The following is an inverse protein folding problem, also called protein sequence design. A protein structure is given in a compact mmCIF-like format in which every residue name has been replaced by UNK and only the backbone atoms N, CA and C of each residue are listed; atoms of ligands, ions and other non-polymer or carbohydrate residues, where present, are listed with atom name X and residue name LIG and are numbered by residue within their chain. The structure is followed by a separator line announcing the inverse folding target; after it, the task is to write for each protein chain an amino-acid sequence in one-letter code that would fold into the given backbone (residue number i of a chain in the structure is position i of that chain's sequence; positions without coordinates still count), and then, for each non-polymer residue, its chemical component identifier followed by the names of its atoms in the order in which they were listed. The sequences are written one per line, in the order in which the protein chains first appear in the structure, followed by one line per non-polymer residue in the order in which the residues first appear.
data_IF_667000793356
#
_entry.id   IF_667000793356
#
_cell.length_a   1.000
_cell.length_b   1.000
_cell.length_c   1.000
_cell.angle_alpha   90.00
_cell.angle_beta   90.00
_cell.angle_gamma   90.00
#
_symmetry.space_group_name_H-M   'P 1'
#
loop_
_entity.id
_entity.type
_entity.pdbx_description
1 polymer ?
#
# COMPACT_ATOMS: atom_id res chain seq x y z
N UNK A 1 11.61 -52.52 46.21
CA UNK A 1 13.53 -52.56 45.62
C UNK A 1 13.47 -53.35 44.98
N UNK A 2 13.74 -52.99 43.35
CA UNK A 2 14.90 -51.73 42.67
C UNK A 2 14.63 -51.93 41.34
N UNK A 3 14.82 -50.75 40.59
CA UNK A 3 14.99 -50.20 39.25
C UNK A 3 15.43 -48.83 39.06
N UNK A 4 16.53 -48.56 38.43
CA UNK A 4 16.88 -48.57 37.53
C UNK A 4 17.15 -47.24 36.84
N UNK A 5 18.51 -46.63 36.75
CA UNK A 5 18.71 -45.16 36.52
C UNK A 5 20.01 -45.34 36.04
N UNK A 6 20.26 -45.00 34.17
CA UNK A 6 21.74 -44.42 33.78
C UNK A 6 21.93 -43.91 33.12
N UNK A 7 22.02 -42.97 33.74
CA UNK A 7 22.10 -41.33 33.09
C UNK A 7 23.34 -41.07 31.90
N UNK A 8 22.44 -40.94 30.93
CA UNK A 8 23.06 -40.57 29.30
C UNK A 8 24.06 -39.05 29.49
N UNK A 9 25.57 -39.07 29.09
CA UNK A 9 26.45 -37.96 29.24
C UNK A 9 25.99 -37.30 28.34
N UNK A 10 25.84 -35.55 28.14
CA UNK A 10 25.61 -35.26 26.99
C UNK A 10 26.55 -34.67 26.33
N UNK A 11 26.74 -34.69 24.84
CA UNK A 11 27.77 -34.69 23.82
C UNK A 11 27.57 -33.39 23.47
N UNK A 12 28.62 -32.42 23.70
CA UNK A 12 28.78 -31.30 23.57
C UNK A 12 29.18 -31.36 21.87
N UNK A 13 28.31 -30.91 20.85
CA UNK A 13 28.48 -30.76 19.38
C UNK A 13 29.47 -29.06 19.42
N UNK A 14 30.34 -28.70 18.63
CA UNK A 14 30.87 -27.26 18.36
C UNK A 14 30.21 -26.92 17.43
N UNK A 15 29.82 -26.40 17.02
CA UNK A 15 28.81 -25.65 16.03
C UNK A 15 29.06 -24.53 15.54
N UNK A 16 30.23 -24.49 14.57
CA UNK A 16 30.63 -22.78 14.13
C UNK A 16 30.13 -22.57 12.74
N UNK A 17 29.89 -21.45 12.29
CA UNK A 17 29.38 -20.82 11.35
C UNK A 17 30.25 -20.01 10.50
N UNK A 18 30.50 -20.24 9.77
CA UNK A 18 31.42 -19.07 8.99
C UNK A 18 30.38 -18.77 8.01
N UNK A 19 30.55 -17.09 7.44
CA UNK A 19 29.53 -16.83 6.05
C UNK A 19 30.87 -16.32 5.24
N UNK A 20 31.16 -16.72 4.29
CA UNK A 20 31.82 -16.11 2.82
C UNK A 20 31.14 -16.31 1.67
N UNK A 21 31.21 -14.67 1.14
CA UNK A 21 30.76 -14.50 0.35
C UNK A 21 29.01 -14.48 -0.40
N UNK A 22 28.57 -14.56 0.88
CA UNK A 22 26.95 -14.98 0.68
C UNK A 22 26.85 -16.30 0.86
N UNK A 23 27.88 -16.77 1.34
CA UNK A 23 27.53 -18.40 1.29
C UNK A 23 27.25 -18.58 3.07
N UNK A 24 26.62 -19.70 3.92
CA UNK A 24 26.53 -19.92 4.84
C UNK A 24 27.35 -21.12 4.68
N UNK A 25 28.75 -21.69 5.47
CA UNK A 25 29.19 -22.80 5.83
C UNK A 25 28.89 -22.91 7.01
N UNK A 26 28.65 -24.41 7.50
CA UNK A 26 28.36 -25.13 8.93
C UNK A 26 29.60 -26.05 8.82
N UNK A 27 30.28 -25.92 9.76
CA UNK A 27 31.01 -27.26 10.54
C UNK A 27 30.39 -28.03 11.42
N UNK A 28 30.13 -29.49 11.36
CA UNK A 28 29.43 -30.31 12.55
C UNK A 28 30.95 -31.26 13.13
N UNK A 29 31.57 -31.07 13.81
CA UNK A 29 32.30 -32.19 14.70
C UNK A 29 31.88 -33.08 15.50
N UNK A 30 31.88 -34.43 14.76
CA UNK A 30 31.22 -35.56 15.28
C UNK A 30 32.17 -36.43 16.21
N UNK A 31 32.01 -35.75 17.38
CA UNK A 31 33.38 -37.29 18.41
C UNK A 31 32.49 -38.91 18.48
N UNK A 32 33.31 -39.79 18.30
CA UNK A 32 33.19 -41.23 17.82
C UNK A 32 34.15 -41.72 19.40
N UNK A 33 33.73 -42.58 20.45
CA UNK A 33 34.21 -43.09 21.46
C UNK A 33 35.45 -43.83 21.02
N UNK A 34 35.87 -44.07 22.19
CA UNK A 34 37.24 -43.78 22.41
C UNK A 34 38.31 -44.00 22.70
N UNK A 35 38.90 -44.39 21.11
CA UNK A 35 40.42 -44.02 20.60
C UNK A 35 40.75 -43.29 19.99
N UNK A 36 40.56 -41.83 20.51
CA UNK A 36 41.07 -40.29 20.15
C UNK A 36 41.28 -40.57 19.06
N UNK A 37 40.70 -40.60 18.08
CA UNK A 37 40.96 -40.23 16.29
C UNK A 37 39.30 -39.58 15.89
N UNK A 38 39.39 -38.17 15.37
CA UNK A 38 38.75 -37.27 15.45
C UNK A 38 38.95 -37.36 13.48
N UNK A 39 37.52 -37.65 13.15
CA UNK A 39 37.11 -37.98 12.15
C UNK A 39 36.34 -36.69 11.19
N UNK A 40 36.93 -35.49 10.53
CA UNK A 40 36.65 -34.21 10.27
C UNK A 40 35.37 -34.39 9.02
N UNK A 41 34.20 -34.66 9.07
CA UNK A 41 33.64 -34.79 7.92
C UNK A 41 32.74 -33.59 7.74
N UNK A 42 32.95 -33.24 6.63
CA UNK A 42 33.33 -31.90 5.60
C UNK A 42 31.63 -32.14 5.25
N UNK A 43 30.69 -31.60 5.55
CA UNK A 43 29.36 -31.35 5.08
C UNK A 43 29.25 -30.17 3.84
N UNK A 44 29.59 -30.31 3.27
CA UNK A 44 29.61 -29.07 1.95
C UNK A 44 28.21 -28.99 1.40
N UNK A 45 27.37 -28.02 2.63
CA UNK A 45 25.76 -27.40 1.73
C UNK A 45 26.16 -26.02 1.15
N UNK A 46 25.95 -26.31 -0.16
CA UNK A 46 25.73 -25.29 -1.23
C UNK A 46 24.75 -24.76 -0.55
N UNK A 47 24.83 -23.48 0.13
CA UNK A 47 23.74 -22.53 0.56
C UNK A 47 23.14 -22.03 -0.55
N UNK A 48 22.19 -22.32 -1.08
CA UNK A 48 21.76 -21.43 -2.31
C UNK A 48 21.82 -19.99 -1.97
N UNK A 49 22.11 -19.02 -3.14
CA UNK A 49 22.41 -17.87 -2.72
C UNK A 49 21.48 -17.29 -1.81
N UNK A 50 21.25 -16.50 -0.31
CA UNK A 50 20.12 -15.81 -0.07
C UNK A 50 19.34 -14.67 -1.31
N UNK A 51 18.39 -14.87 -1.37
CA UNK A 51 17.57 -14.26 -2.41
C UNK A 51 17.57 -12.54 -2.06
N UNK A 52 18.01 -11.39 -2.56
CA UNK A 52 18.21 -10.31 -2.79
C UNK A 52 16.99 -10.15 -2.36
N UNK A 53 16.50 -8.85 -1.38
CA UNK A 53 15.37 -8.50 -1.65
C UNK A 53 15.01 -8.17 -2.67
N UNK A 54 13.45 -8.11 -3.47
CA UNK A 54 12.96 -7.44 -4.71
C UNK A 54 13.60 -5.92 -4.80
N UNK A 55 14.09 -4.95 -5.59
CA UNK A 55 13.89 -4.08 -5.79
C UNK A 55 12.79 -3.37 -6.41
N UNK A 56 12.21 -2.48 -5.73
CA UNK A 56 10.71 -1.84 -5.84
C UNK A 56 11.16 -0.08 -6.12
N UNK A 57 10.45 0.21 -7.19
CA UNK A 57 10.04 1.54 -7.78
C UNK A 57 8.82 1.81 -7.14
N UNK A 58 8.15 2.77 -6.36
CA UNK A 58 7.08 3.70 -5.96
C UNK A 58 6.79 4.61 -6.78
N UNK A 59 5.70 4.54 -7.90
CA UNK A 59 5.21 5.60 -8.30
C UNK A 59 3.96 6.35 -8.27
N UNK A 60 4.05 7.49 -7.12
CA UNK A 60 3.01 7.91 -6.72
C UNK A 60 3.29 8.43 -5.49
N UNK A 61 4.35 8.47 -4.74
CA UNK A 61 4.49 8.69 -3.32
C UNK A 61 4.18 9.87 -2.76
N UNK A 62 3.60 10.60 -3.43
CA UNK A 62 2.56 12.21 -3.11
C UNK A 62 1.07 11.64 -2.89
N UNK A 63 0.79 10.38 -3.28
CA UNK A 63 -0.73 9.89 -2.72
C UNK A 63 -0.52 10.02 -0.90
N UNK A 64 -1.64 10.07 -0.72
CA UNK A 64 -2.02 9.65 0.83
C UNK A 64 -1.46 8.26 1.03
N UNK A 65 -1.65 6.88 -0.15
CA UNK A 65 -0.79 5.50 0.29
C UNK A 65 0.36 5.66 -0.17
N UNK A 66 1.06 6.60 -1.12
CA UNK A 66 1.96 6.26 -1.81
C UNK A 66 3.05 6.60 -0.65
N UNK A 67 2.70 8.17 0.20
CA UNK A 67 3.29 8.77 1.08
C UNK A 67 3.46 7.62 2.32
N UNK A 68 2.70 7.32 2.56
CA UNK A 68 2.76 6.14 3.90
C UNK A 68 3.57 4.66 3.48
N UNK A 69 3.33 4.25 2.30
CA UNK A 69 4.21 3.21 2.03
C UNK A 69 5.69 4.16 2.04
N UNK A 70 6.33 4.85 1.05
CA UNK A 70 7.21 5.40 1.30
C UNK A 70 7.92 5.41 2.81
N UNK A 71 7.33 6.75 3.81
CA UNK A 71 7.77 6.37 4.79
C UNK A 71 8.05 5.12 6.02
N UNK A 72 6.91 3.98 5.57
CA UNK A 72 7.27 2.93 5.98
C UNK A 72 8.13 1.79 5.48
N UNK A 73 8.33 1.90 4.43
CA UNK A 73 9.67 0.81 4.48
C UNK A 73 10.34 1.99 3.52
N UNK A 74 11.39 2.89 3.95
CA UNK A 74 12.09 3.92 3.03
C UNK A 74 13.59 2.73 2.52
N UNK A 75 13.46 1.54 2.97
CA UNK A 75 15.25 0.88 2.74
C UNK A 75 14.54 -0.54 1.51
N UNK A 76 13.46 -0.46 1.71
CA UNK A 76 12.62 -1.40 0.93
C UNK A 76 12.43 -0.73 -0.98
N UNK A 77 12.13 0.28 -1.15
CA UNK A 77 11.99 0.74 -2.65
C UNK A 77 12.61 2.50 -2.75
N UNK A 78 12.51 2.77 -3.47
CA UNK A 78 12.74 3.95 -4.52
C UNK A 78 11.73 4.09 -4.41
N UNK A 79 11.10 5.62 -3.92
CA UNK A 79 10.31 6.49 -4.17
C UNK A 79 9.95 7.35 -5.38
N UNK A 80 8.67 8.33 -6.35
CA UNK A 80 9.11 9.27 -7.66
C UNK A 80 8.19 9.75 -6.93
N UNK A 81 7.67 11.18 -6.72
CA UNK A 81 6.75 12.28 -6.38
C UNK A 81 5.73 12.39 -8.02
N UNK A 82 4.67 13.08 -7.50
CA UNK A 82 3.85 13.75 -8.91
C UNK A 82 4.34 14.97 -8.99
N UNK A 83 4.23 15.03 -10.28
CA UNK A 83 4.72 16.47 -10.76
C UNK A 83 4.09 17.72 -9.77
N UNK A 84 4.97 18.64 -9.70
CA UNK A 84 4.57 19.97 -9.06
C UNK A 84 4.17 19.96 -7.22
N UNK A 85 4.66 18.58 -6.61
CA UNK A 85 4.57 18.96 -5.05
C UNK A 85 6.11 19.36 -4.36
N UNK A 86 5.43 20.24 -4.14
CA UNK A 86 6.72 21.14 -3.05
C UNK A 86 7.15 20.75 -1.95
N UNK A 87 6.34 20.12 -0.92
CA UNK A 87 6.16 19.51 0.38
C UNK A 87 7.99 18.89 0.86
N UNK A 88 8.02 19.97 1.78
CA UNK A 88 9.53 19.50 2.29
C UNK A 88 9.19 18.07 2.79
N UNK A 89 8.31 17.60 3.13
CA UNK A 89 8.53 16.04 3.60
C UNK A 89 8.74 15.28 2.45
N UNK A 90 9.19 15.47 1.30
CA UNK A 90 9.26 14.41 -0.04
C UNK A 90 10.26 14.91 -1.28
N UNK A 91 10.54 16.12 -0.52
CA UNK A 91 11.89 17.00 -1.58
C UNK A 91 12.90 16.05 -1.88
N UNK A 92 13.37 15.20 -1.28
CA UNK A 92 14.54 14.03 -1.05
C UNK A 92 14.54 12.95 -2.04
N UNK A 93 13.18 12.53 -2.63
CA UNK A 93 12.48 11.72 -3.46
C UNK A 93 12.09 12.52 -5.04
N UNK A 94 12.66 11.46 -5.88
CA UNK A 94 13.04 11.91 -7.49
C UNK A 94 11.52 12.13 -7.59
N UNK A 95 11.17 12.97 -8.80
CA UNK A 95 9.92 13.94 -8.91
C UNK A 95 10.00 12.97 -10.49
N UNK A 96 8.21 12.40 -10.84
CA UNK A 96 8.24 11.89 -12.35
C UNK A 96 8.63 12.45 -13.12
N UNK A 97 8.40 12.52 -14.28
CA UNK A 97 8.13 13.28 -15.33
C UNK A 97 7.57 11.78 -16.86
N UNK A 98 6.89 11.75 -16.65
CA UNK A 98 5.83 10.76 -17.65
C UNK A 98 5.91 11.31 -18.84
N UNK A 99 5.66 12.37 -18.74
CA UNK A 99 5.55 12.92 -20.25
C UNK A 99 6.66 12.70 -21.48
N UNK A 100 7.71 13.15 -20.65
CA UNK A 100 9.10 12.33 -21.57
C UNK A 100 9.30 11.21 -21.52
N UNK A 101 9.13 10.29 -22.93
CA UNK A 101 9.76 9.09 -23.18
C UNK A 101 10.85 8.64 -23.16
N UNK A 102 11.87 9.55 -22.45
CA UNK A 102 13.73 9.48 -22.82
C UNK A 102 13.81 9.18 -21.32
N UNK A 103 12.82 9.97 -20.18
CA UNK A 103 12.94 9.81 -19.25
C UNK A 103 12.62 8.64 -18.34
N UNK A 104 11.39 7.91 -19.16
CA UNK A 104 10.61 6.65 -18.74
C UNK A 104 11.27 5.71 -19.16
N UNK A 105 12.08 5.91 -20.30
CA UNK A 105 13.32 4.68 -20.95
C UNK A 105 14.55 4.89 -19.36
N UNK A 106 14.66 5.74 -19.35
CA UNK A 106 16.01 6.36 -18.42
C UNK A 106 15.75 5.70 -17.16
N UNK A 107 14.64 5.92 -16.31
CA UNK A 107 14.43 5.53 -15.24
C UNK A 107 14.43 3.78 -14.91
N UNK A 108 14.03 3.09 -15.92
CA UNK A 108 13.24 1.56 -15.82
C UNK A 108 15.15 1.19 -16.40
N UNK A 109 16.27 2.03 -17.03
CA UNK A 109 17.24 1.55 -17.20
C UNK A 109 18.66 1.65 -16.06
N UNK A 110 18.34 2.54 -15.19
CA UNK A 110 19.12 2.75 -14.48
C UNK A 110 18.65 1.85 -13.36
N UNK A 111 17.69 1.54 -12.97
CA UNK A 111 17.32 1.14 -11.47
C UNK A 111 16.36 -0.34 -11.80
N UNK A 112 16.48 -0.84 -12.74
CA UNK A 112 16.63 -2.41 -13.00
C UNK A 112 15.26 -3.24 -12.33
N UNK A 113 14.22 -2.41 -12.00
CA UNK A 113 13.26 -2.89 -10.82
C UNK A 113 12.87 -4.28 -11.23
N UNK A 114 12.87 -5.23 -9.78
CA UNK A 114 12.10 -6.54 -10.02
C UNK A 114 10.18 -6.28 -9.76
N UNK A 115 9.82 -4.47 -9.21
CA UNK A 115 8.82 -4.52 -9.23
C UNK A 115 8.24 -2.70 -9.10
N UNK A 116 7.56 -2.60 -10.20
CA UNK A 116 6.78 -1.30 -10.18
C UNK A 116 5.68 -0.95 -9.54
N UNK A 117 5.47 -0.55 -8.16
CA UNK A 117 4.59 -0.23 -7.61
C UNK A 117 3.92 1.34 -8.19
N UNK A 118 2.45 1.15 -8.64
CA UNK A 118 2.22 2.07 -9.46
C UNK A 118 0.97 2.50 -8.56
N UNK A 119 1.19 3.99 -7.97
CA UNK A 119 -0.11 4.57 -6.89
C UNK A 119 -0.14 6.32 -7.42
N UNK A 120 0.48 6.21 -8.57
CA UNK A 120 0.13 7.79 -9.62
C UNK A 120 -1.18 7.88 -10.45
N UNK A 121 -1.41 8.72 -9.51
CA UNK A 121 -3.19 9.15 -9.84
C UNK A 121 -3.68 10.54 -9.79
N UNK A 122 -4.22 11.06 -10.35
CA UNK A 122 -5.40 12.15 -9.75
C UNK A 122 -6.63 11.29 -9.88
N UNK A 123 -7.08 12.51 -8.79
CA UNK A 123 -8.57 11.59 -8.11
C UNK A 123 -9.38 12.67 -7.34
N UNK A 124 -9.00 14.22 -7.67
CA UNK A 124 -9.81 14.77 -7.39
C UNK A 124 -11.17 15.19 -8.37
N UNK A 125 -12.22 14.52 -7.86
CA UNK A 125 -13.37 14.19 -8.56
C UNK A 125 -14.10 15.62 -9.54
N UNK A 126 -14.32 16.52 -8.73
CA UNK A 126 -14.54 17.48 -9.45
C UNK A 126 -13.56 18.62 -10.47
N UNK A 127 -12.51 18.27 -10.54
CA UNK A 127 -11.47 18.64 -11.18
C UNK A 127 -11.01 17.75 -12.32
N UNK A 128 -11.44 16.15 -12.45
CA UNK A 128 -11.30 15.60 -13.38
C UNK A 128 -12.83 15.59 -14.08
N UNK A 129 -13.78 15.68 -13.39
CA UNK A 129 -15.23 16.58 -14.33
C UNK A 129 -15.04 17.68 -15.50
N UNK A 130 -14.31 18.57 -14.60
CA UNK A 130 -13.73 20.30 -14.56
C UNK A 130 -13.28 20.15 -16.16
N UNK A 131 -11.96 19.05 -16.48
CA UNK A 131 -10.65 18.76 -17.30
C UNK A 131 -10.83 16.87 -17.43
N UNK A 132 -11.36 16.80 -18.40
CA UNK A 132 -11.64 15.05 -18.82
C UNK A 132 -10.63 14.84 -18.89
N UNK A 133 -10.12 15.41 -20.34
CA UNK A 133 -8.63 15.36 -21.47
C UNK A 133 -7.47 15.29 -20.34
N UNK A 134 -7.01 16.25 -19.17
CA UNK A 134 -6.35 15.84 -18.28
C UNK A 134 -5.70 15.05 -17.00
N UNK A 135 -7.60 14.77 -16.76
CA UNK A 135 -7.49 13.87 -16.08
C UNK A 135 -7.30 12.43 -16.49
N UNK A 136 -7.60 12.18 -17.84
CA UNK A 136 -7.57 11.09 -19.25
C UNK A 136 -5.67 11.03 -19.21
N UNK A 137 -5.00 11.91 -19.24
CA UNK A 137 -3.79 12.45 -19.69
C UNK A 137 -2.79 11.56 -18.64
N UNK A 138 -3.34 12.23 -17.31
CA UNK A 138 -2.71 11.47 -16.31
C UNK A 138 -2.66 10.72 -15.58
N UNK A 139 -3.94 9.90 -15.93
CA UNK A 139 -4.46 8.47 -15.12
C UNK A 139 -4.06 7.36 -16.44
N UNK A 140 -4.36 7.58 -17.30
CA UNK A 140 -4.27 6.32 -18.70
C UNK A 140 -3.43 6.69 -19.72
N UNK A 141 -3.18 7.92 -20.28
CA UNK A 141 -2.07 8.56 -20.90
C UNK A 141 -0.30 8.03 -20.21
N UNK A 142 -0.19 8.70 -19.14
CA UNK A 142 1.26 8.20 -18.49
C UNK A 142 1.35 6.91 -18.01
N UNK A 143 0.15 6.07 -17.73
CA UNK A 143 0.57 4.72 -17.53
C UNK A 143 0.43 3.82 -18.81
N UNK A 144 0.00 4.73 -19.94
CA UNK A 144 0.77 3.63 -21.05
C UNK A 144 1.90 4.13 -21.64
N UNK A 145 2.34 4.66 -21.65
CA UNK A 145 3.74 5.54 -21.99
C UNK A 145 4.80 4.51 -20.77
N UNK A 146 4.65 4.12 -19.08
CA UNK A 146 5.17 3.70 -18.80
C UNK A 146 5.13 2.47 -19.11
N UNK A 147 3.85 1.55 -19.29
CA UNK A 147 3.73 0.28 -19.78
C UNK A 147 4.53 -0.24 -21.34
N UNK A 148 4.77 0.88 -22.17
CA UNK A 148 5.65 1.31 -23.26
C UNK A 148 7.37 0.44 -23.23
N UNK A 149 7.72 0.94 -21.83
CA UNK A 149 9.29 1.23 -21.39
C UNK A 149 9.48 -0.24 -20.77
N UNK A 150 8.50 -0.64 -19.79
CA UNK A 150 8.04 -1.33 -19.02
C UNK A 150 8.56 -2.54 -19.16
N UNK A 151 10.47 -3.45 -18.57
CA UNK A 151 10.93 -4.63 -18.86
C UNK A 151 9.73 -5.40 -18.90
N UNK A 152 9.88 -6.57 -19.59
CA UNK A 152 8.75 -7.68 -19.15
C UNK A 152 9.07 -8.82 -17.51
N UNK A 153 10.15 -8.21 -17.40
CA UNK A 153 11.06 -8.94 -16.37
C UNK A 153 10.48 -8.05 -14.95
N UNK A 154 10.13 -7.35 -15.16
CA UNK A 154 9.39 -6.36 -14.23
C UNK A 154 7.88 -6.81 -13.94
N UNK A 155 7.64 -7.33 -12.74
CA UNK A 155 6.50 -6.73 -11.96
C UNK A 155 5.88 -5.81 -11.80
N UNK A 156 4.47 -5.46 -12.78
CA UNK A 156 3.54 -4.39 -12.44
C UNK A 156 2.46 -4.84 -11.34
N UNK A 157 2.65 -3.43 -10.36
CA UNK A 157 1.58 -3.77 -9.23
C UNK A 157 0.78 -2.65 -8.99
N UNK A 158 -0.54 -2.33 -9.38
CA UNK A 158 -1.34 -1.15 -9.58
C UNK A 158 -2.47 -0.80 -8.82
N UNK A 159 -2.00 -0.05 -8.41
CA UNK A 159 -3.12 0.51 -6.84
C UNK A 159 -4.50 1.07 -7.61
N UNK A 160 -5.50 0.33 -7.89
CA UNK A 160 -6.97 1.01 -8.39
C UNK A 160 -7.81 1.51 -7.13
N UNK A 161 -9.16 1.69 -7.38
CA UNK A 161 -10.07 2.20 -6.66
C UNK A 161 -11.29 2.24 -6.85
N UNK A 162 -12.27 1.77 -5.50
CA UNK A 162 -13.23 1.52 -5.07
C UNK A 162 -14.42 2.95 -5.86
N UNK A 163 -13.77 3.96 -6.35
CA UNK A 163 -14.77 4.35 -8.02
C UNK A 163 -14.60 3.51 -9.16
N UNK A 164 -14.32 2.32 -9.48
CA UNK A 164 -14.85 1.82 -10.34
C UNK A 164 -16.04 1.69 -10.32
N UNK A 165 -16.23 1.44 -8.73
CA UNK A 165 -17.77 1.18 -8.63
C UNK A 165 -18.06 2.89 -8.60
N UNK A 166 -20.15 2.88 -8.34
CA UNK A 166 -20.54 4.28 -8.27
C UNK A 166 -21.84 4.34 -7.75
N UNK A 167 -23.02 3.16 -7.82
CA UNK A 167 -24.21 2.69 -7.62
C UNK A 167 -23.89 2.01 -5.76
N UNK A 168 -25.17 1.86 -5.08
CA UNK A 168 -25.30 1.36 -4.00
C UNK A 168 -25.34 -0.10 -4.44
N UNK A 169 -24.61 -1.30 -3.27
CA UNK A 169 -23.79 -1.89 -3.38
C UNK A 169 -22.55 -2.78 -2.67
N UNK A 170 -22.36 -3.73 -2.75
CA UNK A 170 -21.80 -4.71 -2.42
C UNK A 170 -20.50 -5.29 -3.29
N UNK A 171 -19.66 -4.74 -3.86
CA UNK A 171 -18.64 -4.92 -4.79
C UNK A 171 -17.66 -6.28 -4.26
N UNK A 172 -17.41 -7.26 -5.22
CA UNK A 172 -16.57 -8.10 -5.23
C UNK A 172 -16.05 -8.41 -6.65
N UNK A 173 -14.16 -8.59 -6.25
CA UNK A 173 -13.26 -8.47 -7.48
C UNK A 173 -14.01 -9.06 -8.82
N UNK A 174 -14.58 -9.57 -9.27
CA UNK A 174 -15.60 -10.29 -10.35
C UNK A 174 -16.60 -9.54 -10.45
N UNK A 175 -17.22 -8.71 -9.62
CA UNK A 175 -18.52 -7.80 -9.76
C UNK A 175 -17.95 -6.75 -11.29
N UNK A 176 -18.82 -6.48 -12.30
CA UNK A 176 -18.59 -5.66 -13.38
C UNK A 176 -18.42 -4.36 -12.97
N UNK A 177 -17.32 -3.69 -13.40
CA UNK A 177 -17.16 -2.05 -12.72
C UNK A 177 -18.47 -1.22 -13.21
N UNK A 178 -18.85 -0.16 -12.92
CA UNK A 178 -19.52 0.77 -13.14
C UNK A 178 -19.42 2.16 -12.81
N UNK A 179 -18.35 2.38 -13.36
CA UNK A 179 -18.01 4.42 -12.75
C UNK A 179 -18.75 5.41 -13.35
N UNK A 180 -19.55 5.78 -12.48
CA UNK A 180 -19.94 7.36 -12.37
C UNK A 180 -19.15 8.65 -12.78
N UNK A 181 -18.32 8.81 -12.79
CA UNK A 181 -17.27 9.91 -12.77
C UNK A 181 -15.97 9.77 -13.63
N UNK A 182 -15.75 10.93 -14.18
CA UNK A 182 -14.37 10.50 -14.86
C UNK A 182 -13.17 10.17 -14.68
N UNK A 183 -12.58 10.24 -12.92
CA UNK A 183 -11.67 9.66 -12.52
C UNK A 183 -12.30 7.76 -12.16
N UNK A 184 -13.57 7.41 -12.29
CA UNK A 184 -13.61 6.37 -12.09
C UNK A 184 -13.73 5.54 -13.50
N UNK A 185 -13.94 6.23 -14.14
CA UNK A 185 -13.81 6.10 -15.59
C UNK A 185 -12.02 5.33 -16.56
N UNK A 186 -11.38 6.82 -15.66
CA UNK A 186 -9.64 7.01 -16.19
C UNK A 186 -9.11 5.32 -15.35
N UNK A 187 -9.87 4.92 -14.13
CA UNK A 187 -9.72 4.11 -13.59
C UNK A 187 -9.75 2.76 -14.35
N UNK A 188 -10.95 2.47 -14.81
CA UNK A 188 -11.64 1.64 -15.34
C UNK A 188 -10.66 1.36 -16.82
N UNK A 189 -10.33 2.32 -17.78
CA UNK A 189 -9.55 2.07 -18.62
C UNK A 189 -7.99 1.47 -18.38
N UNK A 190 -7.65 2.65 -17.18
CA UNK A 190 -6.21 2.11 -16.98
C UNK A 190 -6.13 0.47 -16.40
N UNK A 191 -6.93 -0.16 -15.56
CA UNK A 191 -6.91 -1.41 -14.93
C UNK A 191 -7.19 -2.06 -16.69
N UNK A 192 -7.90 -1.96 -17.62
CA UNK A 192 -7.38 -2.73 -18.79
C UNK A 192 -6.44 -3.24 -19.60
N UNK A 193 -5.47 -1.84 -19.12
CA UNK A 193 -4.26 -1.76 -20.14
C UNK A 193 -3.85 -2.60 -19.41
N UNK A 194 -3.12 -2.33 -17.65
CA UNK A 194 -2.67 -3.43 -16.69
C UNK A 194 -2.94 -4.84 -16.96
N UNK A 195 -4.41 -5.26 -17.18
CA UNK A 195 -4.83 -7.04 -17.20
C UNK A 195 -3.99 -7.35 -18.61
N UNK A 196 -3.62 -6.49 -19.95
CA UNK A 196 -3.18 -7.08 -20.76
C UNK A 196 -1.55 -7.66 -20.58
N UNK A 197 -0.59 -7.17 -19.80
CA UNK A 197 0.40 -7.57 -19.13
C UNK A 197 0.50 -8.55 -17.97
N UNK A 198 0.90 -9.52 -18.55
CA UNK A 198 0.72 -11.04 -17.78
C UNK A 198 1.53 -10.60 -16.42
N UNK A 199 1.47 -11.41 -15.12
CA UNK A 199 1.84 -11.35 -13.98
C UNK A 199 1.41 -10.25 -13.22
N UNK A 200 0.79 -9.49 -14.04
CA UNK A 200 0.37 -8.31 -13.15
C UNK A 200 -0.55 -8.25 -11.67
N UNK A 201 -0.93 -7.59 -11.14
CA UNK A 201 -1.67 -7.71 -10.07
C UNK A 201 -2.44 -5.67 -9.84
N UNK A 202 -3.83 -5.94 -9.88
CA UNK A 202 -4.46 -4.84 -9.61
C UNK A 202 -5.01 -4.91 -8.06
N UNK A 203 -4.90 -3.80 -7.30
CA UNK A 203 -5.50 -3.81 -5.92
C UNK A 203 -6.52 -2.69 -5.72
N UNK A 204 -7.74 -2.93 -5.82
CA UNK A 204 -8.74 -1.92 -6.11
C UNK A 204 -8.87 -1.60 -4.05
N UNK A 205 -8.93 -0.53 -4.02
CA UNK A 205 -9.32 0.10 -2.47
C UNK A 205 -9.93 0.74 -2.17
N UNK A 206 -11.15 0.89 -1.17
CA UNK A 206 -11.65 1.71 -0.40
C UNK A 206 -11.20 3.00 -0.22
N UNK A 207 -11.55 4.26 1.03
CA UNK A 207 -11.16 5.23 1.32
C UNK A 207 -9.88 4.94 2.55
N UNK A 208 -8.21 5.37 1.76
CA UNK A 208 -7.49 5.81 2.75
C UNK A 208 -7.62 7.04 3.59
N UNK A 209 -7.27 7.22 4.88
CA UNK A 209 -6.90 8.26 6.20
C UNK A 209 -5.72 7.80 6.34
N UNK A 210 -4.91 9.27 6.49
CA UNK A 210 -3.77 9.57 7.40
C UNK A 210 -3.68 10.49 6.82
N UNK A 211 -2.37 11.35 7.57
CA UNK A 211 -1.65 12.88 7.16
C UNK A 211 -1.35 12.84 5.64
N UNK A 212 -1.51 13.59 4.93
CA UNK A 212 -0.41 14.24 3.59
C UNK A 212 0.51 14.62 3.86
N UNK A 213 1.35 14.29 2.46
CA UNK A 213 2.87 14.98 2.57
C UNK A 213 2.25 16.62 2.85
N UNK A 214 1.66 17.16 2.03
CA UNK A 214 1.82 18.75 2.71
C UNK A 214 0.58 19.28 3.62
N UNK A 215 0.50 17.95 4.24
CA UNK A 215 -0.66 18.45 5.54
C UNK A 215 -1.86 19.10 5.13
N UNK A 216 -2.34 19.06 3.28
CA UNK A 216 -3.30 19.62 3.05
C UNK A 216 -4.34 18.79 2.02
N UNK A 217 -4.01 17.46 2.16
CA UNK A 217 -4.52 16.63 1.10
C UNK A 217 -5.44 15.72 1.47
N UNK A 218 -6.47 15.07 1.08
CA UNK A 218 -7.54 14.31 1.97
C UNK A 218 -8.51 14.27 2.85
N UNK A 219 -8.79 13.74 3.72
CA UNK A 219 -10.17 14.10 4.66
C UNK A 219 -9.42 14.58 6.15
N UNK A 220 -8.68 13.76 6.11
CA UNK A 220 -8.06 14.28 7.33
C UNK A 220 -7.54 15.48 7.50
N UNK A 221 -6.89 16.26 6.53
CA UNK A 221 -5.87 17.48 6.58
C UNK A 221 -7.03 18.51 6.01
N UNK A 222 -7.99 18.36 5.11
CA UNK A 222 -9.00 19.03 4.82
C UNK A 222 -10.18 18.80 6.10
N UNK A 223 -10.80 18.30 6.82
CA UNK A 223 -11.05 18.77 8.28
C UNK A 223 -10.28 19.44 9.23
N UNK A 224 -9.34 19.00 9.34
CA UNK A 224 -8.54 19.86 10.34
C UNK A 224 -8.16 21.13 9.42
N UNK A 225 -7.77 21.31 8.35
CA UNK A 225 -7.77 22.79 7.86
C UNK A 225 -9.05 24.20 8.27
N UNK A 226 -10.27 23.16 7.52
CA UNK A 226 -11.21 24.06 7.90
C UNK A 226 -11.40 24.46 8.79
N UNK A 227 -11.72 23.74 9.83
CA UNK A 227 -11.55 23.97 11.44
C UNK A 227 -11.21 24.79 11.85
N UNK A 228 -9.67 24.36 11.92
CA UNK A 228 -8.19 25.39 12.29
C UNK A 228 -8.59 27.05 11.75
N UNK A 229 -9.35 26.95 10.54
CA UNK A 229 -9.45 28.49 10.28
C UNK A 229 -11.18 28.85 10.24
N UNK A 230 -11.64 28.21 11.14
CA UNK A 230 -13.45 28.01 11.14
C UNK A 230 -13.53 28.79 9.96
N UNK A 231 -13.73 27.85 8.39
CA UNK A 231 -14.49 27.83 6.98
C UNK A 231 -15.52 27.01 7.27
N UNK A 232 -16.60 27.43 6.49
CA UNK A 232 -17.54 26.20 6.52
C UNK A 232 -17.49 24.82 6.08
N UNK A 233 -18.31 23.35 6.82
CA UNK A 233 -18.17 22.50 6.39
C UNK A 233 -19.36 21.98 5.91
N UNK A 234 -18.96 21.49 4.16
CA UNK A 234 -20.30 20.70 4.10
C UNK A 234 -19.94 19.16 3.64
N UNK A 235 -20.58 17.98 4.35
CA UNK A 235 -20.33 17.06 4.13
C UNK A 235 -21.24 15.58 3.32
N UNK A 236 -20.78 15.17 2.04
CA UNK A 236 -22.06 14.16 1.46
C UNK A 236 -22.47 13.13 2.10
N UNK A 237 -23.79 13.02 2.41
CA UNK A 237 -24.58 12.25 3.52
C UNK A 237 -24.90 10.87 3.19
N UNK A 238 -25.11 10.68 1.78
CA UNK A 238 -25.14 9.28 1.39
C UNK A 238 -24.44 8.90 0.61
N UNK A 239 -22.78 9.20 0.60
CA UNK A 239 -21.68 8.38 0.10
C UNK A 239 -21.11 7.80 1.41
N UNK A 240 -21.05 5.72 1.45
CA UNK A 240 -20.34 5.38 2.28
C UNK A 240 -19.04 4.35 1.02
N UNK A 241 -18.42 4.90 2.22
CA UNK A 241 -16.69 4.01 1.17
C UNK A 241 -16.14 2.76 3.18
N UNK A 242 -15.84 1.85 1.90
CA UNK A 242 -15.05 0.80 3.27
C UNK A 242 -13.39 1.85 3.19
N UNK A 243 -13.46 1.91 4.75
CA UNK A 243 -12.90 3.22 5.11
C UNK A 243 -11.49 3.05 6.31
N UNK A 244 -10.18 3.20 5.64
CA UNK A 244 -8.95 1.96 6.53
C UNK A 244 -8.00 3.54 6.56
N UNK A 245 -7.46 2.85 7.37
CA UNK A 245 -5.86 4.00 8.05
C UNK A 245 -5.12 3.36 6.85
N UNK A 246 -4.26 4.54 6.44
CA UNK A 246 -3.32 4.56 5.30
C UNK A 246 -2.07 3.50 5.50
N UNK A 247 -1.74 3.91 6.97
CA UNK A 247 -0.75 2.56 7.42
C UNK A 247 -0.80 1.45 7.48
N UNK A 248 -1.86 1.01 7.89
CA UNK A 248 -2.80 -0.43 7.75
C UNK A 248 -2.72 -0.53 6.14
N UNK A 249 -3.24 0.09 5.29
CA UNK A 249 -3.58 -0.32 3.71
C UNK A 249 -1.93 -0.28 3.16
N UNK A 250 -0.93 0.81 3.83
CA UNK A 250 0.38 0.42 3.19
C UNK A 250 1.10 -0.85 3.36
N UNK A 251 0.85 -1.59 4.03
CA UNK A 251 1.57 -2.46 4.85
C UNK A 251 1.09 -3.69 4.17
N UNK A 252 -0.66 -4.10 3.83
CA UNK A 252 -1.24 -4.69 3.42
C UNK A 252 -0.75 -4.94 1.51
N UNK A 253 -0.54 -3.19 1.22
CA UNK A 253 -0.64 -3.15 -0.25
C UNK A 253 1.41 -3.88 -0.72
N UNK A 254 1.82 -3.34 0.50
CA UNK A 254 3.31 -4.08 0.24
C UNK A 254 3.70 -5.00 0.64
N UNK A 255 2.75 -6.01 1.42
CA UNK A 255 2.62 -7.52 1.24
C UNK A 255 1.83 -8.27 0.58
N UNK A 256 1.07 -7.97 -0.38
CA UNK A 256 0.45 -8.31 -1.69
C UNK A 256 1.73 -7.86 -3.12
N UNK A 257 2.50 -6.73 -3.10
CA UNK A 257 3.03 -6.44 -3.85
C UNK A 257 4.39 -7.25 -4.07
N UNK A 258 4.59 -7.88 -2.77
CA UNK A 258 5.63 -8.71 -2.85
C UNK A 258 5.41 -10.63 -2.69
N UNK A 259 4.06 -10.54 -2.88
CA UNK A 259 3.37 -11.99 -2.63
C UNK A 259 4.00 -12.54 -4.27
N UNK A 260 3.49 -13.47 -4.86
CA UNK A 260 3.31 -14.57 -5.78
C UNK A 260 2.03 -13.63 -6.59
N UNK A 261 0.91 -13.10 -5.93
CA UNK A 261 -0.84 -12.89 -6.28
C UNK A 261 -0.57 -11.58 -7.31
N UNK A 262 -1.53 -12.53 -8.75
CA UNK A 262 -1.42 -11.77 -9.61
C UNK A 262 -3.08 -11.65 -9.81
N UNK A 263 -3.91 -10.88 -11.02
CA UNK A 263 -5.31 -10.52 -11.38
C UNK A 263 -5.74 -8.90 -10.52
N UNK A 264 -7.11 -9.77 -9.79
CA UNK A 264 -7.56 -8.32 -9.39
C UNK A 264 -7.68 -8.79 -7.18
N UNK A 265 -7.72 -7.90 -6.62
CA UNK A 265 -7.44 -8.02 -5.33
C UNK A 265 -8.20 -6.79 -4.81
N UNK A 266 -9.23 -7.37 -4.08
CA UNK A 266 -9.12 -6.09 -2.96
C UNK A 266 -8.90 -5.45 -1.89
N UNK A 267 -8.68 -5.14 -1.55
CA UNK A 267 -8.54 -4.94 -0.03
C UNK A 267 -9.58 -3.82 0.86
N UNK A 268 -10.44 -4.89 1.40
CA UNK A 268 -11.97 -4.81 1.92
C UNK A 268 -11.33 -3.61 3.59
N UNK A 269 -12.40 -3.12 3.78
CA UNK A 269 -12.63 -3.20 5.36
C UNK A 269 -13.64 -3.49 5.95
N UNK A 270 -13.63 -4.01 7.46
CA UNK A 270 -14.73 -4.45 8.61
C UNK A 270 -15.82 -4.10 8.19
N UNK A 271 -16.03 -2.30 7.81
CA UNK A 271 -17.64 -2.20 7.74
C UNK A 271 -17.25 -1.12 6.54
N UNK A 272 -18.06 -0.68 5.65
CA UNK A 272 -18.44 0.52 5.24
C UNK A 272 -19.04 1.61 6.06
N UNK A 273 -18.20 2.71 5.87
CA UNK A 273 -18.66 4.03 6.99
C UNK A 273 -19.00 4.78 6.38
N UNK A 274 -20.41 5.59 6.77
CA UNK A 274 -20.65 7.08 5.81
C UNK A 274 -19.70 8.16 6.03
N UNK A 275 -19.60 8.62 5.50
CA UNK A 275 -19.12 10.43 5.00
C UNK A 275 -19.34 11.06 6.68
N UNK A 276 -20.87 11.01 7.07
CA UNK A 276 -20.73 11.80 7.89
C UNK A 276 -20.48 11.15 9.39
N UNK A 277 -20.53 9.77 9.24
CA UNK A 277 -19.86 9.12 10.66
C UNK A 277 -18.43 9.58 10.55
N UNK A 278 -17.70 8.96 9.35
CA UNK A 278 -16.33 9.70 9.40
C UNK A 278 -16.02 11.01 9.91
N UNK A 279 -16.56 12.03 8.95
CA UNK A 279 -16.64 13.39 9.82
C UNK A 279 -16.82 13.70 11.18
N UNK A 280 -17.45 12.95 11.70
CA UNK A 280 -17.94 12.89 13.10
C UNK A 280 -16.84 12.24 14.15
N UNK A 281 -16.27 11.00 13.51
CA UNK A 281 -15.30 10.65 14.29
C UNK A 281 -13.90 11.69 14.09
N UNK A 282 -13.72 11.96 13.20
CA UNK A 282 -12.21 12.92 12.84
C UNK A 282 -12.25 13.92 13.29
N UNK A 283 -13.61 14.98 13.41
CA UNK A 283 -13.61 15.81 14.54
C UNK A 283 -13.48 15.98 15.65
N UNK A 284 -14.39 14.64 16.44
CA UNK A 284 -13.93 14.46 17.88
C UNK A 284 -12.12 13.98 18.14
N UNK A 285 -11.82 12.96 17.16
CA UNK A 285 -10.38 12.93 17.71
C UNK A 285 -9.65 13.79 17.37
N UNK A 286 -9.38 15.14 16.32
CA UNK A 286 -9.51 16.02 16.58
C UNK A 286 -9.42 17.33 17.80
N UNK A 287 -10.33 17.02 18.69
CA UNK A 287 -10.42 17.50 19.99
C UNK A 287 -11.80 18.95 19.33
N UNK A 288 -12.30 18.38 18.06
CA UNK A 288 -13.16 19.74 17.74
C UNK A 288 -14.65 19.15 17.29
N UNK A 289 -15.42 20.22 18.40
CA UNK A 289 -17.09 20.50 18.36
C UNK A 289 -17.36 21.52 17.29
N UNK A 290 -17.14 21.22 16.77
CA UNK A 290 -17.89 21.64 14.94
C UNK A 290 -18.79 21.06 13.77
N UNK A 291 -19.66 22.16 13.98
CA UNK A 291 -21.40 21.60 12.91
C UNK A 291 -20.97 21.57 11.28
N UNK A 292 -21.58 20.96 10.83
CA UNK A 292 -21.47 20.74 9.73
C UNK A 292 -22.67 20.40 8.63
N UNK A 293 -22.75 21.24 7.85
CA UNK A 293 -23.72 21.32 6.72
C UNK A 293 -23.66 19.71 5.89
N UNK A 294 -25.08 19.02 6.06
CA UNK A 294 -24.85 17.54 5.10
C UNK A 294 -25.81 17.91 3.71
N UNK A 295 -25.57 17.53 3.05
CA UNK A 295 -26.04 17.84 1.32
C UNK A 295 -25.90 16.37 0.80
N UNK A 296 -27.26 16.00 0.00
CA UNK A 296 -26.79 14.63 -0.78
C UNK A 296 -25.83 14.93 -1.70
N UNK A 297 -25.62 13.45 -2.13
CA UNK A 297 -24.87 13.32 -3.58
C UNK A 297 -25.63 13.75 -4.80
N UNK A 298 -26.53 13.88 -4.85
CA UNK A 298 -27.59 14.32 -6.40
C UNK A 298 -27.31 15.97 -5.85
N UNK A 299 -27.33 16.85 -4.87
CA UNK A 299 -27.12 18.19 -5.13
C UNK A 299 -25.91 18.67 -5.14
N UNK A 300 -24.48 17.88 -5.55
CA UNK A 300 -23.27 17.98 -5.70
C UNK A 300 -22.90 18.68 -7.35
N UNK A 301 -22.32 19.41 -7.53
CA UNK A 301 -22.31 19.56 -9.00
C UNK A 301 -21.18 18.46 -9.42
N UNK A 302 -19.92 17.64 -9.02
CA UNK A 302 -19.16 16.38 -9.34
C UNK A 302 -19.76 15.51 -8.84
N UNK A 303 -20.11 14.05 -9.68
CA UNK A 303 -20.33 12.96 -9.24
C UNK A 303 -19.64 12.16 -7.33
N UNK A 304 -20.94 11.93 -6.74
CA UNK A 304 -20.19 11.12 -5.82
C UNK A 304 -20.80 10.00 -5.45
N UNK A 305 -19.90 8.85 -5.17
CA UNK A 305 -20.18 7.59 -4.45
C UNK A 305 -21.54 7.29 -4.32
N UNK A 306 -22.08 6.19 -3.93
CA UNK A 306 -23.14 5.89 -3.42
C UNK A 306 -22.56 5.03 -1.74
N UNK A 307 -23.42 3.77 -1.18
CA UNK A 307 -22.70 2.99 -0.96
C UNK A 307 -21.73 1.84 -1.84
N UNK A 308 -20.68 2.62 -1.68
CA UNK A 308 -19.88 1.18 -2.31
C UNK A 308 -19.02 0.55 -1.16
N UNK A 309 -19.21 -0.94 -1.14
CA UNK A 309 -18.77 -1.68 0.01
C UNK A 309 -17.72 -2.84 -0.84
N UNK A 310 -16.52 -2.68 -0.30
CA UNK A 310 -15.66 -4.20 -1.12
C UNK A 310 -15.71 -5.19 -0.26
N UNK A 311 -15.76 -5.81 -0.83
CA UNK A 311 -15.51 -7.67 -0.06
C UNK A 311 -14.82 -8.42 -1.56
N UNK A 312 -14.36 -9.09 -0.10
CA UNK A 312 -13.28 -9.96 -1.19
C UNK A 312 -14.03 -11.51 -1.38
N UNK A 313 -13.25 -12.40 -2.60
CA UNK A 313 -13.67 -13.48 -2.61
C UNK A 313 -12.73 -14.69 -2.16
N UNK A 314 -11.82 -14.39 -1.33
CA UNK A 314 -10.70 -15.06 -1.34
C UNK A 314 -10.59 -15.21 0.27
N UNK A 315 -10.15 -16.35 0.68
CA UNK A 315 -10.03 -16.49 1.87
C UNK A 315 -8.55 -16.30 2.44
N UNK A 316 -7.44 -16.07 1.79
CA UNK A 316 -6.36 -16.11 2.06
C UNK A 316 -6.00 -15.27 3.37
N UNK A 317 -4.73 -14.75 3.61
CA UNK A 317 -4.27 -14.07 4.85
C UNK A 317 -4.24 -12.88 4.33
N UNK A 318 -4.39 -11.97 3.21
CA UNK A 318 -4.09 -11.14 2.49
C UNK A 318 -5.71 -10.95 1.67
N UNK A 319 -6.02 -11.23 1.97
CA UNK A 319 -7.93 -10.83 1.42
C UNK A 319 -8.55 -10.73 2.82
N UNK A 320 -7.91 -10.63 4.05
CA UNK A 320 -8.97 -10.58 5.25
C UNK A 320 -8.91 -9.33 5.05
N UNK A 321 -10.67 -8.65 5.11
CA UNK A 321 -10.73 -7.22 6.01
C UNK A 321 -9.69 -6.68 6.79
N UNK A 322 -9.16 -4.86 6.79
CA UNK A 322 -8.58 -4.07 7.40
C UNK A 322 -9.85 -3.75 8.35
N UNK A 323 -9.30 -3.50 9.07
CA UNK A 323 -9.70 -2.59 10.61
C UNK A 323 -10.42 -1.29 9.72
N UNK A 324 -11.96 -1.00 10.24
CA UNK A 324 -12.47 0.19 9.75
C UNK A 324 -11.58 1.23 10.49
N UNK A 325 -11.64 2.82 10.08
CA UNK A 325 -10.96 3.85 10.99
C UNK A 325 -11.61 3.98 12.26
N UNK A 326 -12.98 3.23 12.30
CA UNK A 326 -13.63 3.23 13.81
C UNK A 326 -13.63 2.03 14.18
N UNK A 327 -12.89 0.93 13.77
CA UNK A 327 -12.64 -0.27 15.09
C UNK A 327 -11.71 0.21 15.49
N UNK A 328 -11.72 0.02 16.87
CA UNK A 328 -10.60 -0.45 17.83
C UNK A 328 -9.91 0.70 18.40
N UNK A 329 -10.79 1.86 18.20
CA UNK A 329 -9.64 3.48 18.55
C UNK A 329 -10.74 4.12 19.29
N UNK A 330 -10.66 3.69 20.62
CA UNK A 330 -11.88 4.80 21.67
C UNK A 330 -10.66 6.26 21.86
N UNK A 331 -11.57 7.47 21.52
CA UNK A 331 -11.21 8.51 21.56
C UNK A 331 -10.30 8.85 22.34
N UNK A 332 -8.78 9.69 21.71
CA UNK A 332 -7.56 9.52 23.29
C UNK A 332 -6.62 8.63 23.35
N UNK A 333 -6.66 7.89 22.78
CA UNK A 333 -5.52 7.19 22.27
C UNK A 333 -4.12 7.22 21.84
N UNK A 334 -2.93 6.87 22.54
CA UNK A 334 -1.74 7.12 21.62
C UNK A 334 -1.85 6.51 20.49
N UNK A 335 -2.21 5.54 20.37
CA UNK A 335 -2.37 4.82 18.77
C UNK A 335 -3.12 5.92 17.53
N UNK A 336 -4.14 6.56 18.07
CA UNK A 336 -4.88 7.76 17.13
C UNK A 336 -4.18 8.58 17.23
N UNK A 337 -3.37 9.27 18.46
CA UNK A 337 -2.80 10.32 17.87
C UNK A 337 -1.28 10.09 17.11
N UNK A 338 -1.08 8.91 16.93
CA UNK A 338 0.13 8.46 16.18
C UNK A 338 -0.31 8.56 14.83
N UNK A 339 -1.40 8.21 14.35
CA UNK A 339 -2.15 7.93 13.65
C UNK A 339 -2.75 9.42 12.66
N UNK A 340 -3.34 10.39 13.68
CA UNK A 340 -3.61 12.01 13.15
C UNK A 340 -2.51 12.44 12.82
N UNK A 341 -0.76 12.08 13.43
CA UNK A 341 0.15 12.52 13.11
C UNK A 341 0.93 12.33 12.28
N UNK A 342 2.42 12.75 11.94
CA UNK A 342 3.36 12.28 11.01
C UNK A 342 3.37 10.88 11.27
N UNK A 343 3.55 9.89 10.17
CA UNK A 343 4.15 8.78 9.57
C UNK A 343 5.35 8.03 10.70
N UNK A 344 4.94 7.11 11.14
CA UNK A 344 6.36 6.55 11.98
C UNK A 344 7.21 5.97 10.88
N UNK A 345 8.78 5.92 11.40
CA UNK A 345 9.51 5.02 9.96
C UNK A 345 9.73 3.82 11.09
N UNK A 346 9.74 2.78 10.74
CA UNK A 346 10.15 1.48 10.75
C UNK A 346 10.89 0.91 9.90
N UNK A 347 11.95 -0.25 10.77
CA UNK A 347 13.15 -0.58 10.21
C UNK A 347 13.14 -1.80 9.56
N UNK A 348 13.66 -1.88 8.33
CA UNK A 348 13.62 -3.20 7.75
C UNK A 348 13.99 -4.97 8.07
N UNK A 349 13.88 -4.99 9.17
CA UNK A 349 14.10 -6.13 10.20
C UNK A 349 13.05 -7.44 10.06
N UNK A 350 11.60 -6.22 10.34
CA UNK A 350 10.20 -6.96 10.69
C UNK A 350 9.56 -7.64 9.09
N UNK A 351 9.80 -7.81 8.18
CA UNK A 351 9.73 -8.91 6.76
C UNK A 351 9.81 -9.72 6.35
#
# INVERSE_FOLDING_TARGET
MSSGCLGRRAETAVNRRLVYDGTLIIFEAVAESPHNSFSLVILTFVASPIPRPPSILLFGATSILGFHIARRFPHALVPFTSPGNTSPTVQEWATLNLEDPEWVKKVFSQHQPDILLYCHAVCDVPKCEADPAWAYEVNVGHLNRVLSFLPETTRLVYVSSDHVFGGDGVYHEHAPPCPISVYGRTRVEAEQMVFRRPGSLVIRTGLAIGPSPNGRTGHLDWLRYRTQQNLPIAIVEDEYRSTVWAEDLAVRVMSLATSPVTGIRHISATQAISRVTLANFLLNALGQETDFYRESRFQRSAPHLGKVELTSLFSDTLAQPLASVLDGHPVNTPLLSRRLSDPPIVEASQL
#
